data_IF_439667828914
#
_entry.id   IF_439667828914
#
_cell.length_a   1.000
_cell.length_b   1.000
_cell.length_c   1.000
_cell.angle_alpha   90.00
_cell.angle_beta   90.00
_cell.angle_gamma   90.00
#
_symmetry.space_group_name_H-M   'P 1'
#
loop_
_entity.id
_entity.type
_entity.pdbx_description
1 polymer ?
#
# COMPACT_ATOMS: atom_id res chain seq x y z
N UNK A 1 15.63 8.51 -5.61
CA UNK A 1 16.23 7.42 -4.62
C UNK A 1 16.92 6.63 -5.24
N UNK A 2 18.60 6.24 -4.76
CA UNK A 2 19.17 5.96 -5.69
C UNK A 2 19.02 3.97 -4.99
N UNK A 3 18.85 3.52 -5.99
CA UNK A 3 18.90 1.96 -5.81
C UNK A 3 19.70 0.75 -4.84
N UNK A 4 21.14 1.85 -4.78
CA UNK A 4 21.81 1.05 -3.94
C UNK A 4 21.69 1.69 -2.40
N UNK A 5 20.94 2.59 -2.14
CA UNK A 5 20.50 2.88 -0.84
C UNK A 5 18.96 2.77 -0.36
N UNK A 6 18.27 1.81 -0.84
CA UNK A 6 17.11 1.38 -0.72
C UNK A 6 17.20 0.64 0.68
N UNK A 7 16.13 0.84 1.77
CA UNK A 7 15.95 0.02 3.09
C UNK A 7 14.96 -1.10 2.50
N UNK A 8 15.38 -2.36 2.58
CA UNK A 8 14.85 -3.05 1.96
C UNK A 8 13.99 -3.72 3.14
N UNK A 9 14.30 -3.21 4.61
CA UNK A 9 13.53 -3.66 5.64
C UNK A 9 12.43 -2.31 5.88
N UNK A 10 12.27 -1.66 5.06
CA UNK A 10 11.02 -0.96 5.21
C UNK A 10 9.63 -1.60 4.97
N UNK A 11 8.44 -1.20 5.77
CA UNK A 11 7.04 -2.06 5.25
C UNK A 11 6.60 -1.66 3.89
N UNK A 12 7.15 -0.23 3.93
CA UNK A 12 7.31 0.42 2.14
C UNK A 12 7.47 -0.54 1.33
N UNK A 13 8.50 -1.32 1.60
CA UNK A 13 9.49 -1.95 0.46
C UNK A 13 8.68 -2.62 -0.47
N UNK A 14 8.78 -2.86 -1.77
CA UNK A 14 8.30 -3.70 -2.84
C UNK A 14 9.43 -3.54 -4.09
N UNK A 15 9.36 -4.76 -4.58
CA UNK A 15 10.35 -4.82 -5.96
C UNK A 15 8.78 -4.30 -6.88
N UNK A 16 7.68 -4.11 -6.93
CA UNK A 16 6.77 -3.63 -7.73
C UNK A 16 6.25 -2.74 -7.79
N UNK A 17 5.43 -1.93 -8.35
CA UNK A 17 4.75 -0.66 -8.03
C UNK A 17 3.50 -0.95 -7.69
N UNK A 18 3.16 -0.02 -6.59
CA UNK A 18 1.74 -0.46 -6.18
C UNK A 18 0.70 1.45 -6.20
N UNK A 19 -0.52 1.11 -6.23
CA UNK A 19 -1.14 2.06 -5.97
C UNK A 19 -1.73 1.65 -4.68
N UNK A 20 -1.39 2.78 -3.75
CA UNK A 20 -1.42 2.80 -2.21
C UNK A 20 -3.51 2.84 -1.97
N UNK A 21 -4.22 3.11 -3.14
CA UNK A 21 -5.55 3.51 -3.03
C UNK A 21 -5.86 4.69 -2.55
N UNK A 22 -4.90 5.48 -1.76
CA UNK A 22 -5.28 6.66 -1.15
C UNK A 22 -4.96 7.68 -1.79
N UNK A 23 -5.71 8.77 -2.02
CA UNK A 23 -6.47 9.99 -3.16
C UNK A 23 -4.68 11.24 -2.15
N UNK A 24 -4.20 11.62 -3.44
CA UNK A 24 -3.25 12.43 -3.54
C UNK A 24 -3.81 13.77 -4.48
N UNK A 25 -4.78 13.63 -4.62
CA UNK A 25 -5.28 15.22 -5.47
C UNK A 25 -6.49 14.80 -6.33
N UNK A 26 -6.87 15.73 -6.97
CA UNK A 26 -7.72 16.06 -8.27
C UNK A 26 -7.84 17.23 -9.00
N UNK A 27 -6.93 17.27 -10.36
CA UNK A 27 -6.99 18.28 -11.20
C UNK A 27 -7.86 18.44 -12.04
N UNK A 28 -9.02 18.93 -11.77
CA UNK A 28 -10.81 19.18 -12.20
C UNK A 28 -10.31 19.86 -13.47
N UNK A 29 -9.39 20.44 -14.33
CA UNK A 29 -9.39 21.16 -15.17
C UNK A 29 -9.37 20.18 -16.77
N UNK A 30 -8.75 19.19 -16.13
CA UNK A 30 -8.65 17.85 -16.94
C UNK A 30 -8.93 16.64 -16.38
N UNK A 31 -9.63 17.00 -15.58
CA UNK A 31 -10.53 15.34 -15.09
C UNK A 31 -10.00 14.44 -14.54
N UNK A 32 -8.56 14.77 -13.91
CA UNK A 32 -7.76 13.66 -13.75
C UNK A 32 -7.27 13.40 -12.10
N UNK A 33 -7.58 12.08 -11.93
CA UNK A 33 -7.53 11.80 -10.41
C UNK A 33 -6.05 11.22 -10.45
N UNK A 34 -5.29 11.81 -9.30
CA UNK A 34 -3.83 11.24 -8.44
C UNK A 34 -4.34 10.42 -7.31
N UNK A 35 -3.56 9.83 -7.06
CA UNK A 35 -3.31 8.77 -5.70
C UNK A 35 -1.69 8.84 -5.36
N UNK A 36 -1.73 8.22 -4.16
CA UNK A 36 -0.50 8.02 -3.52
C UNK A 36 0.15 6.68 -4.22
N UNK A 37 1.50 6.70 -4.53
CA UNK A 37 2.15 5.70 -5.37
C UNK A 37 3.60 5.16 -4.60
N UNK A 38 3.61 4.04 -4.41
CA UNK A 38 4.60 3.07 -3.51
C UNK A 38 5.44 2.81 -5.01
N UNK A 39 6.42 3.13 -4.88
CA UNK A 39 7.39 2.91 -5.89
C UNK A 39 8.63 1.53 -5.24
N UNK A 40 8.88 1.11 -6.48
CA UNK A 40 9.55 -0.40 -6.15
C UNK A 40 10.93 0.18 -5.62
N UNK A 41 11.45 1.70 -5.35
CA UNK A 41 12.42 1.91 -4.78
C UNK A 41 12.49 2.10 -3.35
N UNK A 42 10.94 1.86 -2.21
CA UNK A 42 10.64 1.64 -1.43
C UNK A 42 10.11 3.11 -0.76
N UNK A 43 9.91 4.00 -1.85
CA UNK A 43 9.33 5.70 -1.33
C UNK A 43 8.24 5.60 -1.73
N UNK A 44 7.46 6.41 -1.16
CA UNK A 44 5.64 7.06 -1.12
C UNK A 44 6.10 8.39 -2.33
N UNK A 45 5.41 8.49 -3.03
CA UNK A 45 5.60 9.67 -4.03
C UNK A 45 3.93 10.39 -3.85
N UNK A 46 3.73 11.53 -4.37
CA UNK A 46 2.50 11.69 -4.53
C UNK A 46 2.51 12.08 -5.53
N UNK A 47 1.21 12.34 -6.25
CA UNK A 47 1.47 13.15 -7.92
C UNK A 47 0.78 12.03 -8.78
N UNK A 48 1.09 10.84 -8.76
CA UNK A 48 0.91 10.07 -10.61
C UNK A 48 -0.84 10.07 -10.70
N UNK A 49 -1.09 10.39 -12.01
CA UNK A 49 -2.04 10.17 -13.08
C UNK A 49 -2.33 8.72 -12.92
N UNK A 50 -3.53 8.53 -12.42
CA UNK A 50 -4.06 7.03 -12.20
C UNK A 50 -4.79 6.41 -13.44
N UNK A 51 -3.65 6.56 -14.26
CA UNK A 51 -3.17 5.68 -15.60
C UNK A 51 -2.30 4.61 -15.84
N UNK A 52 -1.85 4.31 -14.91
CA UNK A 52 -0.68 3.44 -14.96
C UNK A 52 -1.03 1.89 -14.69
N UNK A 53 -0.41 1.20 -15.09
CA UNK A 53 -0.48 -0.14 -14.46
C UNK A 53 0.04 -0.79 -13.88
N UNK A 54 -0.69 -0.57 -12.26
CA UNK A 54 0.38 -1.17 -11.29
C UNK A 54 -0.65 -1.73 -10.15
N UNK A 55 -0.19 -2.60 -9.57
CA UNK A 55 -0.94 -3.39 -8.20
C UNK A 55 -1.54 -2.42 -7.59
N UNK A 56 -2.49 -2.87 -6.89
CA UNK A 56 -3.12 -2.55 -5.75
C UNK A 56 -2.36 -3.04 -4.65
N UNK A 57 -2.22 -2.11 -3.28
CA UNK A 57 -1.42 -3.22 -2.29
C UNK A 57 -2.68 -2.57 -1.15
N UNK A 58 -3.60 -3.60 -0.79
CA UNK A 58 -4.21 -3.89 0.40
C UNK A 58 -3.65 -3.44 1.30
N UNK A 59 -3.81 -2.45 3.11
CA UNK A 59 -3.25 -2.35 3.68
C UNK A 59 -4.29 -2.52 4.85
N UNK A 60 -3.98 -3.09 5.91
CA UNK A 60 -5.17 -3.16 7.03
C UNK A 60 -4.27 -3.01 8.33
N UNK A 61 -4.48 -1.75 9.02
CA UNK A 61 -4.15 -1.10 9.91
C UNK A 61 -4.93 -1.69 11.29
N UNK A 62 -4.37 -2.66 12.46
CA UNK A 62 -5.09 -3.15 13.27
C UNK A 62 -4.71 -2.04 14.43
N UNK A 63 -4.73 -2.08 15.78
CA UNK A 63 -4.43 -1.29 17.12
C UNK A 63 -3.39 -2.84 17.56
N UNK A 64 -2.61 -1.74 18.45
CA UNK A 64 -1.33 -2.66 18.71
C UNK A 64 -1.92 -4.12 19.54
N UNK A 65 -3.14 -3.61 20.17
CA UNK A 65 -3.75 -4.85 21.24
C UNK A 65 -4.52 -5.83 20.38
N UNK A 66 -4.52 -5.93 19.09
CA UNK A 66 -5.39 -6.76 17.89
C UNK A 66 -4.23 -7.98 17.58
N UNK A 67 -4.79 -9.18 18.23
CA UNK A 67 -3.77 -10.45 18.13
C UNK A 67 -4.54 -11.27 17.08
N UNK A 68 -3.84 -10.95 15.86
CA UNK A 68 -3.81 -12.42 14.56
C UNK A 68 -3.84 -13.40 15.31
N UNK A 69 -4.49 -14.06 15.29
CA UNK A 69 -4.53 -15.81 15.60
C UNK A 69 -4.65 -17.16 14.83
N UNK A 70 -4.90 -16.54 13.49
CA UNK A 70 -4.33 -17.09 12.50
C UNK A 70 -4.74 -16.51 11.07
N UNK A 71 -4.64 -17.43 9.69
CA UNK A 71 -4.94 -17.28 8.65
C UNK A 71 -3.82 -16.73 8.15
N UNK A 72 -3.97 -16.46 6.87
CA UNK A 72 -2.54 -15.82 5.50
C UNK A 72 -3.15 -14.75 5.23
N UNK A 73 -4.61 -13.98 4.95
CA UNK A 73 -4.71 -13.32 4.28
C UNK A 73 -5.38 -13.64 3.31
N UNK A 74 -5.66 -14.39 2.87
CA UNK A 74 -5.79 -15.32 1.26
C UNK A 74 -7.81 -15.44 1.55
N UNK A 75 -8.31 -15.11 0.18
CA UNK A 75 -9.39 -15.53 0.32
C UNK A 75 -10.24 -16.94 1.01
N UNK A 76 -9.20 -17.88 0.48
CA UNK A 76 -9.32 -19.37 1.04
C UNK A 76 -9.64 -19.34 2.30
N UNK A 77 -7.50 -18.26 2.84
CA UNK A 77 -7.77 -18.35 4.30
C UNK A 77 -7.27 -17.04 5.48
N UNK A 78 -8.48 -16.97 5.32
CA UNK A 78 -8.67 -14.83 5.72
C UNK A 78 -8.07 -14.74 7.42
N UNK A 79 -7.40 -13.99 7.47
CA UNK A 79 -7.19 -13.38 8.76
C UNK A 79 -7.97 -13.35 9.95
N UNK A 80 -7.53 -14.25 10.97
CA UNK A 80 -8.26 -14.37 12.04
C UNK A 80 -7.61 -13.71 13.36
N UNK A 81 -9.10 -12.72 13.86
CA UNK A 81 -8.98 -12.25 14.78
C UNK A 81 -9.06 -12.81 15.58
N UNK A 82 -7.94 -12.34 17.20
CA UNK A 82 -8.71 -13.09 18.08
C UNK A 82 -9.43 -11.77 19.02
N UNK A 83 -10.84 -11.72 19.46
CA UNK A 83 -11.74 -11.19 19.99
C UNK A 83 -11.83 -11.35 21.31
N UNK A 84 -11.29 -12.08 22.13
CA UNK A 84 -11.35 -12.26 23.92
C UNK A 84 -10.91 -11.11 24.35
N UNK A 85 -11.49 -10.56 24.99
CA UNK A 85 -10.88 -9.42 25.58
C UNK A 85 -10.68 -9.78 27.38
#
# INVERSE_FOLDING_TARGET
MDNRHINKLSWAYSTQHYWTMSPSGFAEANNIAFEWYQSSAGNLTNGWYVAGLYGARPVINLKSDVKISGGIGTSNDPFIIDTNK
#
